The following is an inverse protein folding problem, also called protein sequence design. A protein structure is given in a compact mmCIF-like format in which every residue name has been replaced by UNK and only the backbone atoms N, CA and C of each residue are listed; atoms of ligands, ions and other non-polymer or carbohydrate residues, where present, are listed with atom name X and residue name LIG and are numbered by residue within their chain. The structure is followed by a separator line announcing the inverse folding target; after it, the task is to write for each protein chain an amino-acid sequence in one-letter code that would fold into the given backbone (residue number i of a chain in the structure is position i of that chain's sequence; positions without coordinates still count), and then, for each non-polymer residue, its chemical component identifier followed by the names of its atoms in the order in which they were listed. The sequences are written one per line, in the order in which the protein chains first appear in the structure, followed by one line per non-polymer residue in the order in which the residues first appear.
data_IF_220643083092
#
_entry.id   IF_220643083092
#
_cell.length_a   1.000
_cell.length_b   1.000
_cell.length_c   1.000
_cell.angle_alpha   90.00
_cell.angle_beta   90.00
_cell.angle_gamma   90.00
#
_symmetry.space_group_name_H-M   'P 1'
#
loop_
_entity.id
_entity.type
_entity.pdbx_description
1 polymer ?
#
# COMPACT_ATOMS: atom_id res chain seq x y z
N UNK A 1 -29.21 -22.17 5.63
CA UNK A 1 -29.00 -20.54 6.69
C UNK A 1 -28.21 -21.35 8.22
N UNK A 2 -28.02 -20.03 8.77
CA UNK A 2 -27.65 -20.55 9.71
C UNK A 2 -27.70 -19.96 11.11
N UNK A 3 -28.28 -20.49 12.00
CA UNK A 3 -28.78 -20.38 13.42
C UNK A 3 -28.23 -19.22 14.17
N UNK A 4 -28.91 -18.15 15.13
CA UNK A 4 -27.60 -17.42 15.80
C UNK A 4 -27.01 -18.49 16.62
N UNK A 5 -27.03 -19.28 17.17
CA UNK A 5 -26.47 -20.11 18.26
C UNK A 5 -25.08 -21.11 17.51
N UNK A 6 -25.09 -20.89 16.21
CA UNK A 6 -24.10 -21.08 15.04
C UNK A 6 -22.88 -20.50 15.31
N UNK A 7 -22.54 -19.26 15.85
CA UNK A 7 -22.55 -18.07 15.19
C UNK A 7 -21.15 -17.79 16.32
N UNK A 8 -20.37 -18.24 16.09
CA UNK A 8 -19.05 -18.04 17.39
C UNK A 8 -17.61 -17.20 17.17
N UNK A 9 -17.65 -16.58 18.07
CA UNK A 9 -16.56 -15.55 17.89
C UNK A 9 -15.24 -16.37 17.78
N UNK A 10 -14.48 -16.19 17.01
CA UNK A 10 -13.49 -17.22 16.70
C UNK A 10 -11.85 -16.11 16.50
N UNK A 11 -11.08 -15.70 17.68
CA UNK A 11 -10.25 -14.78 17.81
C UNK A 11 -10.28 -13.60 17.25
N UNK A 12 -9.96 -12.97 16.21
CA UNK A 12 -9.40 -11.30 16.22
C UNK A 12 -8.65 -11.27 14.62
N UNK A 13 -9.62 -10.31 14.13
CA UNK A 13 -8.92 -9.55 12.64
C UNK A 13 -8.20 -8.16 12.98
N UNK A 14 -7.70 -7.76 12.20
CA UNK A 14 -7.62 -6.03 11.63
C UNK A 14 -7.32 -6.31 10.40
N UNK A 15 -7.75 -5.15 10.30
CA UNK A 15 -7.79 -4.74 8.64
C UNK A 15 -6.82 -3.18 8.35
N UNK A 16 -5.56 -2.94 7.85
CA UNK A 16 -5.07 -1.80 7.23
C UNK A 16 -5.50 -1.71 5.94
N UNK A 17 -5.66 -0.24 5.22
CA UNK A 17 -6.23 0.08 4.01
C UNK A 17 -5.02 1.23 3.67
N UNK A 18 -4.27 0.52 2.42
CA UNK A 18 -3.53 1.34 1.81
C UNK A 18 -3.47 1.90 0.92
N UNK A 19 -3.55 3.81 1.22
CA UNK A 19 -3.52 4.62 0.14
C UNK A 19 -2.76 4.71 -0.17
N UNK A 20 -2.89 5.32 -1.67
CA UNK A 20 -2.02 6.53 -2.11
C UNK A 20 -2.01 7.48 -1.44
N UNK A 21 -1.41 7.98 -0.80
CA UNK A 21 -1.15 9.20 0.39
C UNK A 21 -0.42 9.55 0.98
N UNK A 22 0.04 10.95 1.07
CA UNK A 22 1.45 11.02 1.56
C UNK A 22 0.73 11.71 2.89
N UNK A 23 1.54 10.86 4.48
CA UNK A 23 1.26 11.34 5.68
C UNK A 23 2.33 12.90 5.63
N UNK A 24 3.16 13.06 5.30
CA UNK A 24 4.10 14.37 4.95
C UNK A 24 3.49 15.81 4.38
N UNK A 25 2.54 15.39 4.12
CA UNK A 25 2.12 16.39 3.05
C UNK A 25 -0.18 16.52 3.79
N UNK A 26 0.09 16.35 4.46
CA UNK A 26 -0.91 15.80 5.06
C UNK A 26 -2.42 15.12 4.55
N UNK A 27 -1.69 14.18 4.36
CA UNK A 27 -2.24 12.83 3.60
C UNK A 27 -2.60 13.13 1.97
N UNK A 28 -2.29 14.17 1.39
CA UNK A 28 -2.42 14.22 0.04
C UNK A 28 -2.43 13.13 -1.02
N UNK A 29 -3.63 13.14 -1.72
CA UNK A 29 -3.59 12.16 -2.30
C UNK A 29 -2.75 12.20 -3.62
N UNK A 30 -1.67 10.72 -3.63
CA UNK A 30 -1.03 10.83 -4.56
C UNK A 30 -0.87 10.17 -5.58
N UNK A 31 -1.36 10.68 -6.43
CA UNK A 31 -1.78 9.70 -8.15
C UNK A 31 -0.27 9.68 -8.80
N UNK A 32 -0.17 8.62 -10.04
CA UNK A 32 0.51 8.57 -10.86
C UNK A 32 0.92 6.17 -10.83
N UNK A 33 2.00 6.22 -11.49
CA UNK A 33 2.20 4.70 -12.22
C UNK A 33 3.13 4.24 -10.93
N UNK A 34 2.35 3.28 -10.81
CA UNK A 34 2.97 2.28 -9.45
C UNK A 34 4.31 1.39 -10.25
N UNK A 35 6.16 1.80 -9.80
CA UNK A 35 7.03 1.22 -10.69
C UNK A 35 7.46 0.16 -9.68
N UNK A 36 7.26 -0.35 -8.84
CA UNK A 36 6.94 -1.33 -7.75
C UNK A 36 5.85 -2.21 -7.07
N UNK A 37 5.76 -3.40 -6.78
CA UNK A 37 4.54 -3.97 -6.29
C UNK A 37 4.80 -4.94 -5.74
N UNK A 38 4.44 -5.27 -4.61
CA UNK A 38 4.47 -6.48 -3.77
C UNK A 38 3.76 -6.22 -2.55
N UNK A 39 2.86 -7.34 -2.66
CA UNK A 39 1.90 -7.49 -1.70
C UNK A 39 2.50 -8.44 -0.81
N UNK A 40 2.02 -8.47 0.53
CA UNK A 40 2.30 -9.44 1.57
C UNK A 40 2.02 -10.89 1.57
N UNK A 41 2.47 -11.65 2.06
CA UNK A 41 2.35 -12.75 1.90
C UNK A 41 2.27 -13.68 3.30
N UNK A 42 1.10 -14.88 3.89
CA UNK A 42 1.79 -15.71 4.57
C UNK A 42 0.68 -16.40 5.45
N UNK A 43 1.18 -16.97 6.83
CA UNK A 43 -0.35 -17.77 7.34
C UNK A 43 -0.76 -16.71 7.93
N UNK A 44 -3.00 -16.60 7.87
CA UNK A 44 -3.50 -15.67 8.42
C UNK A 44 -3.49 -14.44 7.91
N UNK A 45 -3.16 -14.28 6.74
CA UNK A 45 -3.05 -12.61 5.78
C UNK A 45 -3.90 -13.32 4.48
N UNK A 46 -5.02 -12.26 4.94
CA UNK A 46 -5.63 -11.98 3.27
C UNK A 46 -5.11 -10.59 2.47
N UNK A 47 -5.32 -10.19 1.66
CA UNK A 47 -4.96 -9.27 0.79
C UNK A 47 -6.29 -9.03 -0.32
N UNK A 48 -6.68 -7.92 -0.11
CA UNK A 48 -7.96 -7.88 -1.03
C UNK A 48 -6.78 -6.21 -2.03
N UNK A 49 -6.71 -6.47 -3.14
CA UNK A 49 -6.20 -5.47 -4.00
C UNK A 49 -6.74 -5.40 -5.61
N UNK A 50 -6.51 -4.23 -6.20
CA UNK A 50 -7.13 -4.24 -7.18
C UNK A 50 -5.98 -3.58 -8.54
N UNK A 51 -4.91 -3.39 -7.90
CA UNK A 51 -3.43 -3.00 -8.43
C UNK A 51 -2.31 -4.13 -8.35
N UNK A 52 -1.30 -3.86 -9.45
CA UNK A 52 -0.20 -4.21 -9.83
C UNK A 52 0.72 -3.22 -10.26
N UNK A 53 2.31 -4.10 -10.67
CA UNK A 53 3.24 -2.95 -10.90
C UNK A 53 2.63 -2.53 -12.42
N UNK A 54 2.84 -1.27 -12.75
CA UNK A 54 2.72 -0.95 -13.68
C UNK A 54 1.61 -0.09 -13.94
N UNK A 55 0.45 -0.22 -12.97
CA UNK A 55 -0.90 -0.07 -12.84
C UNK A 55 -0.92 1.24 -12.60
N UNK A 56 -1.87 2.25 -13.19
CA UNK A 56 -2.02 3.83 -12.82
C UNK A 56 -3.03 4.54 -11.62
N UNK A 57 -2.63 5.02 -10.84
CA UNK A 57 -3.65 5.80 -10.09
C UNK A 57 -4.05 6.78 -10.45
N UNK A 58 -5.36 6.53 -10.51
CA UNK A 58 -5.86 7.99 -11.06
C UNK A 58 -6.67 8.77 -9.83
N UNK A 59 -6.47 10.31 -10.31
CA UNK A 59 -6.81 11.38 -9.71
C UNK A 59 -8.74 11.54 -8.93
N UNK A 60 -9.23 10.57 -10.38
CA UNK A 60 -10.61 10.54 -9.97
C UNK A 60 -11.09 9.99 -8.86
N UNK A 61 -10.72 8.83 -8.06
CA UNK A 61 -11.10 8.04 -7.19
C UNK A 61 -10.99 8.16 -6.01
N UNK A 62 -11.08 7.26 -4.94
CA UNK A 62 -10.55 6.67 -3.91
C UNK A 62 -9.29 6.47 -3.62
N UNK A 63 -7.82 6.68 -3.64
CA UNK A 63 -6.46 6.21 -3.76
C UNK A 63 -6.51 5.11 -2.98
N UNK A 64 -7.33 4.06 -2.74
CA UNK A 64 -7.18 3.14 -2.00
C UNK A 64 -6.33 1.91 -3.33
N UNK A 65 -4.80 1.43 -2.67
CA UNK A 65 -4.37 0.54 -3.09
C UNK A 65 -4.79 -0.76 -2.84
N UNK A 66 -4.93 -0.93 -1.40
CA UNK A 66 -5.31 -2.76 -1.09
C UNK A 66 -5.77 -2.34 0.50
N UNK A 67 -6.41 -3.56 0.75
CA UNK A 67 -6.76 -3.87 2.08
C UNK A 67 -6.02 -5.20 2.89
N UNK A 68 -5.00 -4.93 3.92
CA UNK A 68 -4.25 -6.13 4.25
C UNK A 68 -5.00 -6.42 5.83
N UNK A 69 -5.45 -7.99 5.21
CA UNK A 69 -6.57 -8.08 6.58
C UNK A 69 -5.65 -9.38 7.51
N UNK A 70 -5.31 -8.97 8.38
CA UNK A 70 -4.55 -10.08 9.48
C UNK A 70 -5.43 -10.86 10.45
N UNK A 71 -5.35 -11.95 10.58
CA UNK A 71 -6.47 -12.70 11.48
C UNK A 71 -5.06 -13.88 13.03
N UNK A 72 -5.30 -13.57 13.85
CA UNK A 72 -4.58 -14.12 14.85
C UNK A 72 -6.11 -14.25 16.40
N UNK A 73 -4.99 -15.45 17.09
CA UNK A 73 -5.91 -16.29 18.14
C UNK A 73 -6.61 -15.28 19.60
N UNK A 74 -5.67 -14.27 19.48
CA UNK A 74 -5.39 -12.72 20.04
C UNK A 74 -5.53 -11.66 18.99
N UNK A 75 -5.64 -9.96 19.80
CA UNK A 75 -5.55 -8.96 19.23
C UNK A 75 -4.40 -8.60 18.86
N UNK A 76 -3.31 -9.19 19.78
CA UNK A 76 -2.02 -8.59 19.80
C UNK A 76 -1.19 -9.56 18.36
N UNK A 77 -1.65 -11.03 18.73
CA UNK A 77 -1.30 -11.75 17.39
C UNK A 77 -1.60 -11.40 16.45
N UNK A 78 -2.85 -10.76 16.11
CA UNK A 78 -3.53 -10.06 14.31
C UNK A 78 -2.93 -9.04 14.23
N UNK A 79 -2.51 -7.79 15.35
CA UNK A 79 -1.52 -6.58 15.26
C UNK A 79 -0.43 -6.91 14.82
N UNK A 80 0.74 -8.05 15.36
CA UNK A 80 1.94 -8.38 15.30
C UNK A 80 1.65 -8.54 13.73
N UNK A 81 0.86 -9.53 12.93
CA UNK A 81 0.72 -10.18 12.16
C UNK A 81 0.57 -8.76 10.81
N UNK A 82 -0.03 -8.06 11.33
CA UNK A 82 -0.81 -7.07 10.38
C UNK A 82 0.86 -6.12 10.28
N UNK A 83 1.27 -5.61 11.09
CA UNK A 83 2.81 -5.21 11.17
C UNK A 83 3.66 -5.65 10.03
N UNK A 84 4.03 -7.18 10.71
CA UNK A 84 4.75 -7.94 9.36
C UNK A 84 4.57 -7.69 8.17
N UNK A 85 3.03 -7.81 7.58
CA UNK A 85 2.21 -8.21 6.56
C UNK A 85 3.01 -6.56 5.58
N UNK A 86 2.55 -5.24 6.96
CA UNK A 86 2.99 -3.99 6.17
C UNK A 86 4.27 -3.67 5.56
N UNK A 87 5.46 -4.19 6.54
CA UNK A 87 6.92 -4.41 6.15
C UNK A 87 6.91 -5.27 5.04
N UNK A 88 6.75 -5.97 5.29
CA UNK A 88 6.76 -6.97 3.36
C UNK A 88 6.07 -6.41 2.56
N UNK A 89 4.97 -5.23 2.49
CA UNK A 89 4.32 -4.69 0.98
C UNK A 89 5.28 -3.43 0.90
N UNK A 90 5.54 -3.77 -0.93
CA UNK A 90 6.22 -2.40 -1.34
C UNK A 90 5.75 -1.87 -2.37
N UNK A 91 5.46 -0.53 -2.60
CA UNK A 91 4.84 -0.09 -3.37
C UNK A 91 5.45 1.16 -3.94
N UNK A 92 6.33 1.20 -4.72
CA UNK A 92 6.83 2.38 -5.78
C UNK A 92 6.35 3.38 -6.45
N UNK A 93 7.02 4.40 -7.24
CA UNK A 93 6.19 5.20 -7.48
C UNK A 93 5.32 6.71 -7.37
N UNK A 94 4.99 6.01 -6.03
CA UNK A 94 3.71 6.96 -5.98
C UNK A 94 4.48 6.72 -4.17
N UNK A 95 3.32 7.55 -3.37
CA UNK A 95 3.52 8.02 -1.93
C UNK A 95 2.37 7.08 -1.25
N UNK A 96 2.37 6.69 0.03
CA UNK A 96 1.64 5.75 0.71
C UNK A 96 1.59 6.16 1.89
N UNK A 97 0.19 5.79 2.61
CA UNK A 97 0.29 5.84 4.46
C UNK A 97 0.39 4.47 4.98
N UNK A 98 1.43 3.91 4.59
CA UNK A 98 2.19 2.90 4.60
C UNK A 98 2.86 3.58 6.60
N UNK A 99 3.81 4.40 6.19
CA UNK A 99 4.41 4.63 7.59
C UNK A 99 3.67 5.18 8.67
N UNK A 100 2.37 5.76 8.26
CA UNK A 100 1.42 6.14 9.42
C UNK A 100 0.30 4.57 9.46
N UNK A 101 0.34 3.80 8.72
CA UNK A 101 -0.27 2.64 9.81
C UNK A 101 0.82 1.60 10.13
N UNK A 102 1.62 1.89 10.35
CA UNK A 102 2.98 0.94 10.49
C UNK A 102 3.18 1.60 12.18
N UNK A 103 3.10 2.87 12.29
CA UNK A 103 3.60 4.15 13.42
C UNK A 103 2.07 3.77 14.53
N UNK A 104 0.83 3.74 13.83
CA UNK A 104 -0.39 3.83 14.88
C UNK A 104 -0.46 2.50 15.34
N UNK A 105 0.31 1.21 14.48
CA UNK A 105 0.17 -0.26 15.11
C UNK A 105 0.72 -0.26 16.15
N UNK A 106 2.20 0.65 16.24
CA UNK A 106 3.34 0.39 17.49
C UNK A 106 2.94 1.23 18.32
N UNK A 107 1.96 2.01 17.91
CA UNK A 107 1.57 3.02 19.28
C UNK A 107 1.07 2.51 20.36
N UNK A 108 1.81 2.57 21.73
CA UNK A 108 1.37 1.54 23.19
C UNK A 108 -0.59 1.82 22.92
N UNK A 109 -0.67 2.87 23.36
CA UNK A 109 -2.32 3.19 23.52
C UNK A 109 -3.50 2.08 22.28
N UNK A 110 -2.86 2.26 21.16
CA UNK A 110 -3.55 0.83 20.22
C UNK A 110 -2.91 0.06 20.51
N UNK A 111 -1.96 -0.48 20.99
CA UNK A 111 -1.36 -2.19 21.20
C UNK A 111 -2.12 -2.22 22.60
N UNK A 112 -2.53 -1.62 23.83
CA UNK A 112 -3.02 -2.07 24.50
C UNK A 112 -4.41 -1.46 24.27
N UNK A 113 -5.63 -1.16 23.63
CA UNK A 113 -6.93 -1.22 23.22
C UNK A 113 -7.10 0.04 23.94
N UNK A 114 -6.34 0.62 24.37
CA UNK A 114 -7.08 2.12 25.60
C UNK A 114 -6.98 3.15 24.64
N UNK A 115 -7.74 3.66 23.72
CA UNK A 115 -8.00 4.93 22.78
C UNK A 115 -9.29 4.82 22.35
N UNK A 116 -9.46 5.61 21.62
CA UNK A 116 -10.63 6.93 21.61
C UNK A 116 -10.66 7.16 20.02
N UNK A 117 -11.78 7.98 19.38
CA UNK A 117 -12.07 7.89 18.07
C UNK A 117 -10.59 9.33 17.37
N UNK A 118 -10.49 10.10 18.94
CA UNK A 118 -9.00 11.05 18.79
C UNK A 118 -8.24 10.74 18.84
N UNK A 119 -7.56 9.10 19.36
CA UNK A 119 -6.40 8.96 19.20
C UNK A 119 -5.23 9.51 18.13
N UNK A 120 -5.61 9.62 16.85
CA UNK A 120 -4.23 10.75 16.30
C UNK A 120 -4.13 11.80 16.28
N UNK A 121 -5.04 12.54 17.01
CA UNK A 121 -5.00 13.80 17.28
C UNK A 121 -4.06 14.04 18.84
N UNK A 122 -4.64 13.08 19.48
CA UNK A 122 -4.43 13.13 20.94
C UNK A 122 -2.79 12.24 21.31
N UNK A 123 -2.29 11.84 20.53
CA UNK A 123 -0.93 11.07 20.06
C UNK A 123 -0.14 11.63 19.34
N UNK A 124 -0.88 13.03 18.80
CA UNK A 124 0.34 13.12 17.52
C UNK A 124 0.56 12.46 16.59
N UNK A 125 -0.23 11.35 15.80
CA UNK A 125 0.37 10.37 14.88
C UNK A 125 0.56 11.04 13.82
N UNK A 126 -0.38 11.81 12.94
CA UNK A 126 -0.43 12.49 11.85
C UNK A 126 0.78 13.52 11.60
N UNK A 127 1.31 14.02 12.87
CA UNK A 127 2.70 14.76 12.58
C UNK A 127 3.86 14.24 12.59
N UNK A 128 3.51 12.73 13.66
CA UNK A 128 4.83 11.88 13.49
C UNK A 128 5.03 10.88 12.62
N UNK A 129 4.23 10.93 11.99
CA UNK A 129 3.89 10.35 10.77
C UNK A 129 5.42 10.30 8.87
N UNK A 130 5.21 12.12 9.34
CA UNK A 130 6.19 12.53 8.23
C UNK A 130 7.45 12.35 8.42
N UNK A 131 7.45 12.36 9.48
CA UNK A 131 9.16 12.15 10.01
C UNK A 131 9.37 10.67 10.06
N UNK A 132 8.72 9.77 10.17
CA UNK A 132 8.66 8.50 10.96
C UNK A 132 9.26 7.40 9.68
N UNK A 133 9.85 6.34 10.39
CA UNK A 133 10.43 5.16 9.10
C UNK A 133 10.29 3.97 9.77
N UNK A 134 10.45 3.07 9.18
CA UNK A 134 10.09 1.79 9.28
C UNK A 134 10.60 0.58 8.56
N UNK A 135 10.58 -0.69 8.93
CA UNK A 135 11.74 -1.37 8.39
C UNK A 135 10.58 -1.79 7.00
N UNK A 136 11.43 -2.07 5.79
CA UNK A 136 10.74 -1.67 4.29
C UNK A 136 11.66 -2.87 3.93
N UNK A 137 11.10 -3.83 3.50
CA UNK A 137 11.64 -5.01 2.02
C UNK A 137 11.46 -3.96 0.96
N UNK A 138 13.08 -4.18 0.58
CA UNK A 138 13.25 -3.39 -0.84
C UNK A 138 13.59 -4.23 -1.92
N UNK A 139 12.93 -4.11 -2.91
CA UNK A 139 12.59 -5.04 -4.35
C UNK A 139 14.27 -4.88 -5.18
N UNK A 140 14.67 -5.65 -5.66
CA UNK A 140 16.00 -5.20 -6.90
C UNK A 140 15.51 -4.69 -7.89
N UNK A 141 16.02 -3.50 -8.30
CA UNK A 141 16.12 -2.57 -8.76
C UNK A 141 16.03 -2.88 -10.11
N UNK A 142 14.92 -3.45 -11.32
CA UNK A 142 14.93 -4.24 -12.43
C UNK A 142 15.74 -3.45 -13.40
N UNK A 143 16.55 -3.48 -14.36
CA UNK A 143 17.17 -2.79 -15.40
C UNK A 143 16.14 -2.98 -16.64
N UNK A 144 15.70 -1.65 -16.84
CA UNK A 144 14.98 -1.67 -17.58
C UNK A 144 15.78 -1.55 -19.09
N UNK A 145 15.81 -2.05 -19.91
CA UNK A 145 15.93 -2.35 -21.16
C UNK A 145 15.35 -1.17 -21.83
N UNK A 146 16.10 -0.13 -22.30
CA UNK A 146 15.64 0.67 -23.29
C UNK A 146 15.70 -0.30 -24.45
N UNK A 147 14.41 -0.21 -25.18
CA UNK A 147 14.05 -0.39 -26.44
C UNK A 147 14.74 0.93 -26.83
N UNK A 148 15.35 0.24 -28.33
CA UNK A 148 16.00 1.39 -28.82
C UNK A 148 14.85 1.71 -29.53
N UNK A 149 15.07 3.17 -30.09
CA UNK A 149 13.71 3.86 -30.65
C UNK A 149 13.69 3.36 -32.10
N UNK A 150 12.69 3.17 -32.49
CA UNK A 150 12.27 2.54 -33.41
C UNK A 150 13.30 3.49 -34.57
N UNK A 151 13.93 2.70 -35.67
CA UNK A 151 14.76 3.81 -36.72
C UNK A 151 13.94 4.53 -37.23
N UNK A 152 14.46 6.07 -36.79
CA UNK A 152 13.05 7.06 -37.35
C UNK A 152 12.92 6.59 -38.76
N UNK A 153 11.61 6.57 -39.33
CA UNK A 153 11.00 6.79 -40.46
C UNK A 153 11.20 8.12 -41.20
N UNK A 154 12.21 8.15 -42.37
CA UNK A 154 13.12 9.23 -42.57
C UNK A 154 11.70 9.87 -43.56
N UNK A 155 10.72 10.41 -43.17
CA UNK A 155 9.52 10.97 -44.66
C UNK A 155 10.21 10.94 -45.87
N UNK A 156 11.15 11.86 -45.61
CA UNK A 156 12.21 12.31 -47.24
C UNK A 156 12.29 11.37 -47.80
N UNK A 157 13.32 9.94 -47.08
CA UNK A 157 13.52 9.10 -47.80
C UNK A 157 12.67 7.90 -48.12
N UNK A 158 11.54 8.03 -47.62
CA UNK A 158 9.80 7.29 -48.24
C UNK A 158 9.32 8.30 -49.79
N UNK A 159 9.16 9.47 -49.51
CA UNK A 159 9.17 10.30 -50.58
C UNK A 159 9.58 10.51 -51.74
N UNK A 160 11.03 9.82 -51.86
CA UNK A 160 12.36 9.98 -52.90
C UNK A 160 12.01 8.64 -53.40
N UNK A 161 11.21 8.00 -52.92
CA UNK A 161 11.51 6.82 -53.85
C UNK A 161 10.45 6.07 -54.19
N UNK A 162 8.70 6.94 -53.85
CA UNK A 162 8.07 7.07 -53.97
C UNK A 162 7.73 8.33 -55.18
N UNK A 163 8.72 9.26 -55.80
CA UNK A 163 8.73 9.52 -57.30
C UNK A 163 7.86 11.01 -57.15
N UNK A 164 7.90 11.52 -55.55
CA UNK A 164 7.13 13.22 -55.49
C UNK A 164 8.44 13.79 -55.10
#
# INVERSE_FOLDING_TARGET
SFRQEEVELRGHAMEARVYAEDPAAGFAPSSGRITAYREPSGPFTRVDSGYYEGAEVPIYYDPLIMKVICWGSTREEARRRLIAALEETVIEGVKTNLAFLHLILNDPAFASGDYNTRIVEERGLAERAASYSHRRLKLPRRRVEKKPAAPGVDAWRVASRMGL
#
